data_IF_760695241905
#
_entry.id   IF_760695241905
#
_cell.length_a   1.000
_cell.length_b   1.000
_cell.length_c   1.000
_cell.angle_alpha   90.00
_cell.angle_beta   90.00
_cell.angle_gamma   90.00
#
_symmetry.space_group_name_H-M   'P 1'
#
loop_
_entity.id
_entity.type
_entity.pdbx_description
1 polymer ?
#
# COMPACT_ATOMS: atom_id res chain seq x y z
N UNK A 1 -11.50 -5.43 15.41
CA UNK A 1 -10.85 -5.29 13.23
C UNK A 1 -9.41 -4.90 13.63
N UNK A 2 -9.08 -5.57 12.31
CA UNK A 2 -7.80 -6.04 12.29
C UNK A 2 -7.16 -4.81 11.12
N UNK A 3 -5.99 -4.38 11.60
CA UNK A 3 -5.31 -3.63 10.65
C UNK A 3 -4.13 -4.57 9.89
N UNK A 4 -3.71 -4.39 8.84
CA UNK A 4 -2.92 -5.33 7.96
C UNK A 4 -2.08 -4.00 7.18
N UNK A 5 -0.73 -4.45 7.57
CA UNK A 5 0.47 -3.38 6.75
C UNK A 5 0.43 -3.79 5.29
N UNK A 6 -0.32 -4.55 4.88
CA UNK A 6 -0.29 -5.04 2.91
C UNK A 6 -1.27 -6.07 3.02
N UNK A 7 -1.48 -6.32 2.07
CA UNK A 7 -2.64 -7.26 1.50
C UNK A 7 -2.61 -8.60 1.67
N UNK A 8 -1.58 -9.09 1.72
CA UNK A 8 -0.49 -10.51 2.02
C UNK A 8 -0.64 -11.30 3.06
N UNK A 9 -0.54 -9.89 4.33
CA UNK A 9 -0.74 -10.19 5.67
C UNK A 9 -2.57 -10.50 6.06
N UNK A 10 -3.03 -9.60 4.81
CA UNK A 10 -4.60 -9.56 5.20
C UNK A 10 -5.20 -11.49 5.02
N UNK A 11 -4.69 -12.08 4.36
CA UNK A 11 -4.99 -13.28 3.29
C UNK A 11 -4.54 -14.66 4.78
N UNK A 12 -3.84 -13.90 5.13
CA UNK A 12 -3.38 -14.99 6.57
C UNK A 12 -4.35 -14.89 7.61
N UNK A 13 -4.21 -13.69 7.81
CA UNK A 13 -5.49 -13.17 8.96
C UNK A 13 -6.96 -13.46 8.70
N UNK A 14 -7.09 -13.67 7.45
CA UNK A 14 -8.10 -14.21 6.99
C UNK A 14 -8.64 -16.17 6.95
N UNK A 15 -8.06 -16.57 6.74
CA UNK A 15 -7.28 -17.50 6.64
C UNK A 15 -7.42 -18.28 8.45
N UNK A 16 -6.29 -17.50 9.11
CA UNK A 16 -6.61 -17.49 10.89
C UNK A 16 -7.98 -17.42 11.25
N UNK A 17 -8.92 -16.59 10.73
CA UNK A 17 -9.69 -16.25 11.42
C UNK A 17 -10.94 -17.51 11.26
N UNK A 18 -10.73 -17.82 9.61
CA UNK A 18 -11.89 -18.79 9.41
C UNK A 18 -11.06 -20.34 10.41
N UNK A 19 -10.03 -20.79 10.41
CA UNK A 19 -9.58 -21.81 10.85
C UNK A 19 -10.24 -21.82 12.76
N UNK A 20 -10.35 -20.47 13.06
CA UNK A 20 -11.23 -20.01 14.33
C UNK A 20 -12.45 -20.25 14.59
N UNK A 21 -13.44 -20.40 13.33
CA UNK A 21 -14.73 -20.08 13.03
C UNK A 21 -15.12 -18.84 13.28
N UNK A 22 -13.89 -17.76 13.69
CA UNK A 22 -14.36 -16.41 13.95
C UNK A 22 -14.99 -15.82 12.43
N UNK A 23 -15.90 -15.65 12.10
CA UNK A 23 -17.11 -14.37 11.10
C UNK A 23 -17.27 -13.20 11.61
N UNK A 24 -16.94 -12.45 10.36
CA UNK A 24 -17.76 -11.07 10.62
C UNK A 24 -16.67 -10.23 11.04
N UNK A 25 -15.46 -10.33 11.45
CA UNK A 25 -14.11 -9.39 11.56
C UNK A 25 -13.80 -8.39 10.91
N UNK A 26 -13.72 -6.92 10.97
CA UNK A 26 -13.26 -6.58 10.33
C UNK A 26 -12.26 -6.23 9.71
N UNK A 27 -11.79 -6.41 8.56
CA UNK A 27 -10.11 -6.23 8.67
C UNK A 27 -9.96 -5.18 7.17
N UNK A 28 -8.50 -4.63 7.38
CA UNK A 28 -8.16 -3.30 6.87
C UNK A 28 -7.20 -3.72 6.33
N UNK A 29 -6.46 -3.88 4.75
CA UNK A 29 -5.11 -4.08 4.51
C UNK A 29 -4.33 -2.20 3.49
N UNK A 30 -3.54 -3.07 2.70
CA UNK A 30 -3.19 -2.11 2.34
C UNK A 30 -2.22 -2.93 0.79
N UNK A 31 -2.14 -2.26 0.02
CA UNK A 31 -1.52 -2.47 -1.38
C UNK A 31 -2.32 -1.97 -2.77
N UNK A 32 -3.61 -2.32 -2.12
CA UNK A 32 -4.88 -2.71 -3.14
C UNK A 32 -4.42 -3.23 -4.49
N UNK A 33 -3.72 -4.76 -4.29
CA UNK A 33 -4.12 -5.88 -5.15
C UNK A 33 -5.70 -5.92 -5.69
N UNK A 34 -5.40 -6.80 -7.74
CA UNK A 34 -7.12 -7.56 -7.96
C UNK A 34 -7.66 -8.20 -6.65
N UNK A 35 -6.40 -8.96 -6.23
CA UNK A 35 -6.84 -9.89 -5.49
C UNK A 35 -8.04 -9.38 -4.07
N UNK A 36 -7.67 -8.60 -3.03
CA UNK A 36 -7.42 -7.74 -2.36
C UNK A 36 -8.86 -6.77 -2.52
N UNK A 37 -9.14 -5.96 -3.79
CA UNK A 37 -10.40 -5.42 -4.58
C UNK A 37 -11.27 -6.24 -4.63
N UNK A 38 -11.08 -7.62 -5.31
CA UNK A 38 -11.77 -8.79 -5.23
C UNK A 38 -12.48 -8.97 -3.68
N UNK A 39 -11.49 -9.50 -2.50
CA UNK A 39 -12.37 -9.76 -1.15
C UNK A 39 -13.15 -8.63 -0.84
N UNK A 40 -12.62 -7.28 -0.91
CA UNK A 40 -13.66 -6.29 -0.82
C UNK A 40 -14.88 -6.39 -1.28
N UNK A 41 -14.75 -6.76 -2.83
CA UNK A 41 -16.28 -6.40 -3.37
C UNK A 41 -16.90 -7.78 -2.95
N UNK A 42 -16.33 -8.85 -2.53
CA UNK A 42 -16.98 -10.35 -2.18
C UNK A 42 -17.40 -9.95 -0.65
N UNK A 43 -17.40 -8.81 0.15
CA UNK A 43 -17.55 -8.14 1.62
C UNK A 43 -16.24 -9.22 2.46
N UNK A 44 -15.32 -10.05 2.36
CA UNK A 44 -14.55 -10.56 3.08
C UNK A 44 -13.36 -10.04 3.50
N UNK A 45 -13.58 -8.73 2.90
CA UNK A 45 -12.22 -7.26 3.29
C UNK A 45 -12.63 -6.64 3.53
N UNK A 46 -12.62 -5.27 4.57
CA UNK A 46 -13.56 -4.14 5.05
C UNK A 46 -12.73 -3.08 3.68
N UNK A 47 -11.68 -3.57 3.30
CA UNK A 47 -11.26 -2.28 2.51
C UNK A 47 -9.80 -2.22 2.37
N UNK A 48 -8.65 -1.97 1.19
CA UNK A 48 -7.30 -2.17 1.32
C UNK A 48 -7.32 -0.67 0.71
N UNK A 49 -6.33 -0.41 1.19
CA UNK A 49 -5.45 1.37 0.40
C UNK A 49 -4.57 1.23 -0.54
N UNK A 50 -5.23 1.77 -1.50
CA UNK A 50 -4.70 1.56 -2.65
C UNK A 50 -3.04 2.17 -2.91
N UNK A 51 -1.93 2.21 -3.50
CA UNK A 51 -0.93 2.74 -2.87
C UNK A 51 0.04 3.36 -4.55
N UNK A 52 -0.36 2.97 -5.77
CA UNK A 52 -0.50 2.55 -7.03
C UNK A 52 1.31 2.70 -7.39
N UNK A 53 1.75 1.45 -7.18
CA UNK A 53 3.02 0.73 -7.46
C UNK A 53 3.67 1.30 -8.77
N UNK A 54 3.09 1.59 -9.95
CA UNK A 54 3.47 1.84 -11.27
C UNK A 54 3.83 3.51 -11.11
N UNK A 55 2.49 4.31 -10.64
CA UNK A 55 3.39 5.54 -10.37
C UNK A 55 4.65 5.97 -9.90
N UNK A 56 4.11 4.80 -8.57
CA UNK A 56 4.92 5.25 -7.29
C UNK A 56 6.76 4.83 -7.88
N UNK A 57 6.88 3.78 -8.82
CA UNK A 57 8.25 3.47 -9.16
C UNK A 57 8.54 4.36 -10.38
N UNK A 58 7.34 5.01 -11.35
CA UNK A 58 7.86 5.75 -12.22
C UNK A 58 8.28 7.48 -11.90
N UNK A 59 7.55 7.79 -10.36
CA UNK A 59 8.38 9.07 -10.21
C UNK A 59 9.21 9.22 -10.05
N UNK A 60 9.96 8.00 -8.80
CA UNK A 60 11.19 7.42 -8.54
C UNK A 60 12.07 7.55 -9.82
N UNK A 61 12.19 6.56 -10.57
CA UNK A 61 12.65 6.61 -11.83
C UNK A 61 12.93 7.58 -12.45
N UNK A 62 11.97 8.59 -12.56
CA UNK A 62 12.47 10.05 -13.00
C UNK A 62 13.20 10.93 -12.58
N UNK A 63 12.64 10.84 -11.28
CA UNK A 63 13.53 11.75 -9.69
C UNK A 63 15.53 11.13 -10.00
N UNK A 64 15.66 9.82 -10.27
CA UNK A 64 16.66 9.22 -10.35
C UNK A 64 17.22 9.64 -11.40
N UNK A 65 16.45 9.82 -12.19
CA UNK A 65 17.42 10.15 -13.78
C UNK A 65 17.64 11.48 -13.73
N UNK A 66 16.78 12.48 -13.14
CA UNK A 66 17.36 13.56 -13.10
C UNK A 66 18.33 14.34 -12.18
N UNK A 67 18.58 12.96 -10.91
CA UNK A 67 19.80 13.60 -10.02
C UNK A 67 20.59 13.20 -11.02
N UNK A 68 21.01 12.03 -11.45
CA UNK A 68 21.99 11.40 -12.54
C UNK A 68 22.08 12.80 -13.52
N UNK A 69 21.68 13.36 -13.83
CA UNK A 69 22.05 14.08 -14.89
C UNK A 69 22.40 15.50 -14.61
N UNK A 70 22.01 15.91 -13.04
CA UNK A 70 22.44 17.16 -12.37
C UNK A 70 21.72 17.83 -12.60
N UNK A 71 20.04 17.31 -13.57
CA UNK A 71 19.18 18.42 -13.83
C UNK A 71 18.30 18.77 -12.59
N UNK A 72 18.42 17.73 -11.08
CA UNK A 72 17.96 17.80 -9.66
C UNK A 72 18.58 17.96 -8.84
N UNK A 73 18.76 18.38 -7.82
CA UNK A 73 19.39 17.61 -7.19
C UNK A 73 18.74 17.89 -5.18
N UNK A 74 18.11 16.38 -5.14
CA UNK A 74 17.55 16.11 -3.76
C UNK A 74 17.91 16.79 -2.73
N UNK A 75 19.52 17.37 -2.51
CA UNK A 75 19.71 17.41 -1.09
C UNK A 75 19.83 18.98 -0.69
N UNK A 76 19.73 19.51 -2.06
CA UNK A 76 19.47 21.18 -2.40
C UNK A 76 17.63 21.84 -1.84
N UNK A 77 16.81 20.69 -2.25
CA UNK A 77 15.53 20.93 -1.96
C UNK A 77 15.02 21.50 -0.62
N UNK A 78 14.00 22.35 -0.63
CA UNK A 78 13.80 22.81 0.76
C UNK A 78 12.97 22.44 1.49
N UNK A 79 12.29 23.06 2.46
CA UNK A 79 11.32 21.60 3.38
C UNK A 79 10.59 21.30 3.27
N UNK A 80 9.78 22.46 2.14
CA UNK A 80 8.36 22.46 1.58
C UNK A 80 8.22 21.33 0.55
N UNK A 81 9.59 20.63 0.40
CA UNK A 81 9.31 19.34 -0.95
C UNK A 81 9.76 18.43 -0.01
N UNK A 82 9.66 17.96 1.06
CA UNK A 82 9.92 17.03 1.92
C UNK A 82 8.34 16.41 2.45
N UNK A 83 8.48 14.78 2.15
CA UNK A 83 6.67 14.36 2.77
C UNK A 83 7.13 14.21 3.98
N UNK A 84 7.97 14.53 4.99
CA UNK A 84 8.24 14.43 6.22
C UNK A 84 8.99 14.88 6.93
N UNK A 85 8.73 16.02 7.63
CA UNK A 85 9.71 17.02 8.85
C UNK A 85 9.18 17.66 9.46
#
# INVERSE_FOLDING_TARGET
>A
GVHCANDNIAYGVIEALRAEGIENMPIVAYDGNPEAVKLVMDGKLLATVFTNPHWGGGITAALAYYAATGAFKPSEEPKEHREFY
#
